data_IF_203042024785
#
_entry.id   IF_203042024785
#
_cell.length_a   1.000
_cell.length_b   1.000
_cell.length_c   1.000
_cell.angle_alpha   90.00
_cell.angle_beta   90.00
_cell.angle_gamma   90.00
#
_symmetry.space_group_name_H-M   'P 1'
#
loop_
_entity.id
_entity.type
_entity.pdbx_description
1 polymer ?
#
# COMPACT_ATOMS: atom_id res chain seq x y z
N UNK A 1 -22.51 34.70 -20.54
CA UNK A 1 -22.18 35.61 -21.65
C UNK A 1 -22.90 36.81 -22.02
N UNK A 2 -21.90 38.13 -21.92
CA UNK A 2 -22.96 39.41 -22.21
C UNK A 2 -22.29 40.32 -23.57
N UNK A 3 -23.59 40.51 -24.22
CA UNK A 3 -23.21 41.31 -25.44
C UNK A 3 -23.66 42.71 -25.47
N UNK A 4 -22.91 43.79 -25.88
CA UNK A 4 -22.79 45.24 -25.82
C UNK A 4 -22.80 45.62 -27.41
N UNK A 5 -23.61 46.66 -27.96
CA UNK A 5 -23.54 47.58 -29.04
C UNK A 5 -24.04 48.78 -28.87
N UNK A 6 -23.11 49.69 -29.47
CA UNK A 6 -23.44 51.03 -29.30
C UNK A 6 -24.25 51.56 -30.77
N UNK A 7 -24.80 50.86 -31.31
CA UNK A 7 -25.63 50.63 -32.60
C UNK A 7 -27.16 51.96 -32.25
N UNK A 8 -27.17 52.77 -33.07
CA UNK A 8 -28.27 54.07 -33.18
C UNK A 8 -28.83 53.77 -34.36
N UNK A 9 -30.08 53.71 -34.00
CA UNK A 9 -30.96 53.62 -32.93
C UNK A 9 -31.05 52.44 -32.15
N UNK A 10 -30.83 51.81 -30.46
CA UNK A 10 -30.92 51.06 -29.99
C UNK A 10 -30.73 49.58 -31.18
N UNK A 11 -30.28 48.24 -29.41
CA UNK A 11 -30.72 46.75 -30.39
C UNK A 11 -32.16 46.94 -30.69
N UNK A 12 -32.97 46.28 -31.26
CA UNK A 12 -33.93 45.38 -31.24
C UNK A 12 -33.93 43.93 -30.61
N UNK A 13 -32.63 43.47 -31.05
CA UNK A 13 -32.74 41.89 -30.72
C UNK A 13 -31.56 41.34 -30.55
N UNK A 14 -31.11 40.72 -29.54
CA UNK A 14 -30.08 40.37 -29.56
C UNK A 14 -30.13 38.63 -29.78
N UNK A 15 -29.27 37.70 -30.97
CA UNK A 15 -29.43 36.61 -30.95
C UNK A 15 -27.94 35.99 -30.68
N UNK A 16 -27.50 34.81 -29.88
CA UNK A 16 -26.87 34.03 -29.50
C UNK A 16 -26.39 32.71 -30.78
N UNK A 17 -24.79 32.56 -30.89
CA UNK A 17 -24.57 31.10 -31.94
C UNK A 17 -23.50 30.63 -31.34
N UNK A 18 -23.65 29.15 -31.29
CA UNK A 18 -22.47 28.65 -30.30
C UNK A 18 -21.86 27.97 -32.02
N UNK A 19 -20.79 27.28 -32.44
CA UNK A 19 -20.23 26.70 -32.77
C UNK A 19 -20.53 25.40 -32.51
N UNK A 20 -20.87 24.99 -33.72
CA UNK A 20 -20.84 23.10 -33.31
C UNK A 20 -20.13 22.66 -33.59
N UNK A 21 -19.78 21.24 -32.59
CA UNK A 21 -18.51 20.48 -32.91
C UNK A 21 -19.07 19.50 -33.99
N UNK A 22 -20.02 18.84 -34.35
CA UNK A 22 -20.18 17.76 -35.27
C UNK A 22 -20.08 18.72 -37.01
N UNK A 23 -20.72 20.27 -37.04
CA UNK A 23 -21.39 20.67 -38.32
C UNK A 23 -19.86 21.75 -38.59
N UNK A 24 -19.53 22.29 -39.92
CA UNK A 24 -19.26 23.55 -40.20
C UNK A 24 -19.23 24.70 -40.05
N UNK A 25 -20.07 25.22 -38.84
CA UNK A 25 -20.98 25.82 -39.06
C UNK A 25 -21.42 26.44 -37.54
N UNK A 26 -22.09 27.37 -37.32
CA UNK A 26 -22.73 27.77 -36.01
C UNK A 26 -24.64 27.30 -35.98
N UNK A 27 -24.78 27.70 -34.83
CA UNK A 27 -26.38 27.29 -34.85
C UNK A 27 -26.63 28.24 -33.69
N UNK A 28 -28.00 28.95 -33.60
CA UNK A 28 -28.49 29.66 -32.44
C UNK A 28 -29.00 28.81 -31.56
N UNK A 29 -28.67 29.53 -30.21
CA UNK A 29 -28.35 28.67 -29.05
C UNK A 29 -29.32 29.49 -28.09
N UNK A 30 -29.68 31.01 -28.74
CA UNK A 30 -29.90 31.73 -27.17
C UNK A 30 -30.24 33.22 -27.74
N UNK A 31 -31.62 33.67 -27.67
CA UNK A 31 -31.44 35.27 -27.46
C UNK A 31 -31.23 36.14 -26.42
N UNK A 32 -31.69 37.32 -26.25
CA UNK A 32 -31.21 38.74 -24.94
C UNK A 32 -29.92 38.87 -25.12
N UNK A 33 -29.74 40.08 -24.75
CA UNK A 33 -28.30 40.40 -24.16
C UNK A 33 -27.39 39.52 -23.44
N UNK A 34 -27.67 39.00 -22.58
CA UNK A 34 -26.90 38.23 -22.14
C UNK A 34 -27.72 36.68 -22.08
N UNK A 35 -26.50 35.90 -22.39
CA UNK A 35 -26.50 34.38 -22.47
C UNK A 35 -26.18 33.73 -21.26
N UNK A 36 -26.71 32.44 -20.57
CA UNK A 36 -26.73 32.31 -19.58
C UNK A 36 -26.77 31.04 -19.59
N UNK A 37 -25.59 30.05 -19.29
CA UNK A 37 -25.55 28.61 -19.57
C UNK A 37 -25.37 27.89 -17.98
N UNK A 38 -26.57 27.31 -17.62
CA UNK A 38 -26.60 26.72 -16.11
C UNK A 38 -25.98 25.12 -16.33
N UNK A 39 -25.55 24.88 -14.94
CA UNK A 39 -24.57 23.57 -15.03
C UNK A 39 -23.77 23.08 -16.31
N UNK A 40 -22.69 24.24 -16.07
CA UNK A 40 -21.78 24.06 -17.39
C UNK A 40 -20.61 22.73 -17.41
N UNK A 41 -20.76 21.75 -18.67
CA UNK A 41 -20.14 21.03 -18.80
C UNK A 41 -18.82 20.67 -19.64
N UNK A 42 -18.06 19.92 -20.06
CA UNK A 42 -17.05 20.10 -21.07
C UNK A 42 -17.42 20.23 -22.49
N UNK A 43 -18.63 19.55 -22.81
CA UNK A 43 -19.36 19.88 -24.29
C UNK A 43 -19.69 21.20 -24.34
N UNK A 44 -20.18 21.84 -23.20
CA UNK A 44 -20.16 23.71 -23.60
C UNK A 44 -19.14 24.46 -23.72
N UNK A 45 -17.74 24.23 -23.77
CA UNK A 45 -16.66 24.79 -24.01
C UNK A 45 -16.95 24.75 -25.69
N UNK A 46 -16.78 25.90 -26.51
CA UNK A 46 -16.53 26.08 -27.72
C UNK A 46 -16.52 27.82 -27.98
N UNK A 47 -16.77 27.88 -29.00
CA UNK A 47 -17.07 29.43 -29.74
C UNK A 47 -18.11 29.86 -29.47
N UNK A 48 -18.53 31.28 -29.07
CA UNK A 48 -19.80 31.78 -29.32
C UNK A 48 -19.65 32.89 -29.76
N UNK A 49 -20.72 33.27 -30.50
CA UNK A 49 -20.72 34.94 -30.93
C UNK A 49 -21.78 35.49 -30.96
N UNK A 50 -22.39 36.60 -30.66
CA UNK A 50 -23.72 37.22 -30.77
C UNK A 50 -24.04 38.44 -31.74
N UNK A 51 -24.93 38.43 -32.13
CA UNK A 51 -25.74 39.10 -33.20
C UNK A 51 -26.43 40.18 -33.15
N UNK A 52 -26.14 41.21 -32.79
CA UNK A 52 -26.91 42.24 -32.31
C UNK A 52 -27.89 43.21 -33.92
N UNK A 53 -29.55 43.18 -33.88
CA UNK A 53 -29.85 43.72 -35.14
C UNK A 53 -30.55 44.86 -34.59
N UNK A 54 -30.63 46.33 -35.32
CA UNK A 54 -31.36 47.25 -35.54
C UNK A 54 -32.14 46.96 -36.52
N UNK A 55 -32.92 48.61 -36.51
CA UNK A 55 -33.63 49.00 -38.24
C UNK A 55 -33.22 49.01 -39.61
N UNK A 56 -31.27 49.14 -38.89
CA UNK A 56 -30.21 48.94 -40.71
C UNK A 56 -30.00 47.66 -40.54
N UNK A 57 -30.24 46.74 -39.63
CA UNK A 57 -29.51 45.37 -39.94
C UNK A 57 -28.80 44.62 -38.88
N UNK A 58 -28.41 43.40 -38.97
CA UNK A 58 -27.25 42.63 -38.09
C UNK A 58 -26.25 43.29 -38.27
N UNK A 59 -25.69 43.05 -37.00
CA UNK A 59 -24.02 42.74 -36.89
C UNK A 59 -23.58 41.75 -36.33
N UNK A 60 -22.31 41.25 -36.68
CA UNK A 60 -21.38 40.47 -35.42
C UNK A 60 -21.20 40.50 -34.66
N UNK A 61 -20.66 40.02 -33.54
CA UNK A 61 -19.68 40.37 -32.24
C UNK A 61 -18.34 39.09 -32.77
N UNK A 62 -16.96 39.90 -32.22
CA UNK A 62 -16.10 38.66 -32.51
C UNK A 62 -16.61 37.30 -31.85
N UNK A 63 -15.79 36.18 -32.36
CA UNK A 63 -16.07 35.33 -31.59
C UNK A 63 -15.18 35.18 -30.15
N UNK A 64 -15.81 34.52 -29.12
CA UNK A 64 -15.33 34.76 -27.80
C UNK A 64 -15.07 32.71 -28.03
N UNK A 65 -14.24 32.93 -27.14
CA UNK A 65 -13.68 30.80 -26.60
C UNK A 65 -13.65 30.69 -25.20
N UNK A 66 -15.00 29.73 -25.25
CA UNK A 66 -15.83 29.67 -23.85
C UNK A 66 -14.92 27.86 -23.31
N UNK A 67 -13.99 28.31 -22.38
CA UNK A 67 -13.44 26.99 -22.13
C UNK A 67 -13.60 26.74 -20.91
N UNK A 68 -14.07 25.86 -20.12
CA UNK A 68 -14.79 25.12 -18.93
C UNK A 68 -13.34 24.50 -18.05
N UNK A 69 -13.09 24.91 -17.09
CA UNK A 69 -12.06 24.19 -15.99
C UNK A 69 -12.57 22.97 -15.08
N UNK A 70 -12.14 21.71 -15.73
CA UNK A 70 -12.89 20.77 -14.45
C UNK A 70 -12.14 21.00 -13.47
N UNK A 71 -12.59 20.90 -11.88
CA UNK A 71 -11.70 20.78 -11.00
C UNK A 71 -10.81 19.48 -11.05
N UNK A 72 -9.71 19.34 -10.93
CA UNK A 72 -8.65 18.73 -10.74
C UNK A 72 -9.29 17.31 -9.71
N UNK A 73 -9.20 16.25 -10.36
CA UNK A 73 -9.65 14.88 -9.82
C UNK A 73 -8.04 13.95 -9.36
N UNK A 74 -7.46 13.67 -8.54
CA UNK A 74 -6.64 13.44 -8.15
C UNK A 74 -6.52 11.82 -8.10
N UNK A 75 -6.43 11.22 -9.14
CA UNK A 75 -6.97 9.90 -8.94
C UNK A 75 -5.78 8.57 -8.36
N UNK A 76 -4.99 9.57 -8.31
CA UNK A 76 -3.48 8.63 -7.36
C UNK A 76 -3.69 8.90 -5.98
N UNK A 77 -4.23 9.67 -5.28
CA UNK A 77 -4.87 10.02 -3.92
C UNK A 77 -4.81 8.82 -3.14
N UNK A 78 -5.81 8.22 -3.50
CA UNK A 78 -6.12 6.49 -3.22
C UNK A 78 -5.06 5.65 -3.20
N UNK A 79 -4.49 5.38 -4.23
CA UNK A 79 -2.79 4.89 -4.66
C UNK A 79 -1.58 5.23 -3.65
N UNK A 80 -1.86 6.48 -2.91
CA UNK A 80 -0.82 7.07 -2.14
C UNK A 80 -1.34 6.81 -0.71
N UNK A 81 -3.26 6.43 -0.18
CA UNK A 81 -3.07 6.51 0.96
C UNK A 81 -3.02 4.78 1.35
N UNK A 82 -3.25 4.05 0.41
CA UNK A 82 -2.55 2.25 0.31
C UNK A 82 -1.28 1.99 0.07
N UNK A 83 -0.66 2.52 -0.64
CA UNK A 83 1.19 2.62 -0.53
C UNK A 83 1.12 2.81 1.16
N UNK A 84 1.15 3.71 1.59
CA UNK A 84 1.88 4.25 3.15
C UNK A 84 0.56 3.68 4.01
N UNK A 85 -0.42 2.74 3.76
CA UNK A 85 -0.52 1.96 4.98
C UNK A 85 0.09 0.64 4.94
N UNK A 86 0.21 0.02 3.50
CA UNK A 86 0.81 -0.76 3.61
C UNK A 86 3.07 -0.96 4.43
N UNK A 87 3.13 0.55 3.76
CA UNK A 87 4.49 0.50 4.32
C UNK A 87 4.69 0.81 5.64
N UNK A 88 3.50 1.37 6.68
CA UNK A 88 3.44 1.65 8.11
C UNK A 88 3.22 0.36 8.58
N UNK A 89 2.14 -0.60 7.87
CA UNK A 89 1.93 -1.77 8.44
C UNK A 89 3.76 -2.86 8.40
N UNK A 90 4.08 -3.11 7.12
CA UNK A 90 5.39 -3.50 6.83
C UNK A 90 6.25 -3.45 8.09
N UNK A 91 6.55 -1.66 8.38
CA UNK A 91 7.58 -1.32 9.43
C UNK A 91 6.96 -2.00 10.85
N UNK A 92 5.75 -1.87 11.42
CA UNK A 92 4.67 -2.43 12.57
C UNK A 92 5.47 -3.64 12.83
N UNK A 93 5.24 -4.88 11.69
CA UNK A 93 5.59 -6.04 11.77
C UNK A 93 7.02 -5.93 11.90
N UNK A 94 7.98 -5.47 11.30
CA UNK A 94 9.38 -5.59 11.30
C UNK A 94 9.65 -5.39 12.90
N UNK A 95 8.97 -4.36 13.28
CA UNK A 95 8.91 -3.70 14.85
C UNK A 95 8.76 -4.85 15.97
N UNK A 96 7.50 -5.42 15.57
CA UNK A 96 7.47 -6.49 16.51
C UNK A 96 7.97 -7.34 16.09
N UNK A 97 8.44 -8.27 14.96
CA UNK A 97 9.52 -8.92 14.68
C UNK A 97 10.85 -9.41 15.52
N UNK A 98 11.38 -7.92 15.54
CA UNK A 98 12.32 -7.69 16.27
C UNK A 98 11.84 -7.62 18.01
N UNK A 99 11.36 -7.14 18.29
CA UNK A 99 10.99 -6.93 19.94
C UNK A 99 10.39 -8.23 20.41
N UNK A 100 9.95 -9.47 19.40
CA UNK A 100 9.98 -10.74 19.79
C UNK A 100 11.03 -11.27 19.76
N UNK A 101 12.26 -10.99 19.01
CA UNK A 101 13.56 -12.10 19.03
C UNK A 101 14.66 -11.62 19.80
N UNK A 102 14.13 -10.59 20.42
CA UNK A 102 14.86 -9.86 22.06
C UNK A 102 14.53 -10.82 23.07
N UNK A 103 13.19 -11.23 23.16
CA UNK A 103 12.59 -12.29 24.30
C UNK A 103 12.24 -13.55 24.59
N UNK A 104 13.14 -14.05 23.13
CA UNK A 104 13.32 -15.31 22.81
C UNK A 104 14.98 -15.43 23.74
N UNK A 105 14.79 -16.32 24.82
CA UNK A 105 16.03 -16.56 25.51
C UNK A 105 17.02 -17.91 24.38
N UNK A 106 18.27 -17.41 24.54
CA UNK A 106 19.21 -17.77 23.49
C UNK A 106 19.19 -19.58 23.68
N UNK A 107 18.08 -20.26 22.89
CA UNK A 107 18.47 -22.09 22.74
C UNK A 107 19.85 -21.91 21.86
N UNK A 108 20.61 -22.69 22.62
CA UNK A 108 22.26 -23.31 22.07
C UNK A 108 22.10 -24.23 21.06
N UNK A 109 22.22 -23.75 19.72
CA UNK A 109 22.29 -24.89 18.35
C UNK A 109 23.34 -25.78 18.89
N UNK A 110 23.14 -27.29 19.22
CA UNK A 110 24.22 -28.26 18.39
C UNK A 110 23.40 -28.81 17.42
N UNK A 111 24.26 -28.61 16.60
CA UNK A 111 24.33 -29.23 15.13
C UNK A 111 25.26 -30.08 14.77
N UNK A 112 25.03 -31.44 14.66
CA UNK A 112 25.84 -32.35 14.47
C UNK A 112 25.09 -33.84 14.06
N UNK A 113 25.40 -34.06 12.49
CA UNK A 113 25.06 -34.90 12.18
C UNK A 113 25.49 -36.37 12.61
N UNK A 114 24.55 -37.40 12.65
CA UNK A 114 24.70 -38.44 13.39
C UNK A 114 25.06 -39.35 12.23
N UNK A 115 26.41 -39.94 11.89
CA UNK A 115 26.61 -41.27 10.56
C UNK A 115 27.28 -42.39 11.08
N UNK A 116 27.12 -43.10 10.92
CA UNK A 116 27.25 -44.69 11.58
C UNK A 116 28.35 -45.29 10.45
N UNK A 117 29.70 -45.74 11.53
CA UNK A 117 30.65 -46.47 10.86
C UNK A 117 30.75 -48.13 11.64
N UNK A 118 31.08 -48.84 10.86
CA UNK A 118 30.89 -50.57 11.53
C UNK A 118 32.56 -50.93 11.84
N UNK A 119 32.44 -51.54 13.20
CA UNK A 119 33.26 -52.21 13.34
C UNK A 119 34.19 -53.38 13.33
N UNK A 120 35.18 -53.31 13.49
CA UNK A 120 36.08 -54.41 12.93
C UNK A 120 37.15 -54.78 13.93
N UNK A 121 37.63 -56.11 14.28
CA UNK A 121 38.72 -56.34 15.45
C UNK A 121 39.87 -55.97 15.74
N UNK A 122 40.63 -56.28 16.80
CA UNK A 122 41.92 -55.49 17.28
C UNK A 122 43.02 -56.98 16.96
N UNK A 123 44.35 -56.23 16.55
CA UNK A 123 45.93 -57.00 17.66
C UNK A 123 46.76 -55.83 17.65
N UNK A 124 47.17 -56.08 18.96
CA UNK A 124 48.47 -55.38 19.23
C UNK A 124 49.18 -53.86 18.87
N UNK A 125 49.09 -52.97 19.21
CA UNK A 125 50.58 -51.84 19.47
C UNK A 125 50.50 -51.31 21.09
N UNK A 126 51.76 -51.49 21.48
CA UNK A 126 52.20 -50.94 22.71
C UNK A 126 51.55 -49.22 23.23
N UNK A 127 51.09 -49.66 24.25
CA UNK A 127 51.68 -47.90 24.91
C UNK A 127 51.46 -46.29 24.87
N UNK A 128 49.96 -46.07 25.18
CA UNK A 128 49.99 -44.75 25.56
C UNK A 128 48.50 -44.46 25.60
N UNK A 129 47.96 -44.12 27.01
CA UNK A 129 47.06 -43.25 27.33
C UNK A 129 45.64 -44.51 27.58
N UNK A 130 44.59 -43.95 28.62
CA UNK A 130 43.35 -44.65 28.43
C UNK A 130 43.23 -45.63 29.69
N UNK A 131 42.01 -46.13 30.13
CA UNK A 131 41.00 -47.14 30.26
C UNK A 131 41.43 -47.88 31.15
N UNK A 132 41.00 -47.23 32.64
CA UNK A 132 40.82 -47.87 33.91
C UNK A 132 39.66 -47.19 35.02
N UNK A 133 38.40 -46.94 34.04
CA UNK A 133 37.49 -46.82 34.64
C UNK A 133 36.94 -48.02 34.95
N UNK A 134 37.18 -48.62 36.48
CA UNK A 134 36.47 -50.04 36.46
C UNK A 134 36.12 -49.98 37.82
N UNK A 135 35.39 -48.96 38.52
CA UNK A 135 34.10 -49.13 39.66
C UNK A 135 33.30 -49.77 39.16
N UNK A 136 33.47 -51.64 39.01
CA UNK A 136 32.44 -52.19 38.59
C UNK A 136 31.52 -52.55 39.72
N UNK A 137 30.15 -52.32 39.47
CA UNK A 137 29.35 -52.66 40.72
C UNK A 137 28.97 -53.70 40.98
N UNK A 138 29.89 -54.75 40.56
CA UNK A 138 29.59 -56.23 41.33
C UNK A 138 30.59 -56.89 42.24
N UNK A 139 31.72 -56.20 42.87
CA UNK A 139 32.63 -56.74 43.25
C UNK A 139 32.64 -56.04 44.67
N UNK A 140 31.51 -56.20 45.42
CA UNK A 140 31.38 -55.97 47.17
C UNK A 140 31.79 -57.57 47.35
N UNK A 141 33.04 -57.50 47.94
CA UNK A 141 33.38 -58.43 48.69
C UNK A 141 33.16 -57.81 50.30
N UNK A 142 32.54 -59.43 51.16
CA UNK A 142 31.86 -59.39 52.02
C UNK A 142 33.05 -58.77 52.87
N UNK A 143 32.24 -58.17 54.34
CA UNK A 143 33.43 -57.75 55.72
C UNK A 143 33.90 -56.57 55.61
N UNK A 144 32.76 -55.77 55.78
CA UNK A 144 32.57 -54.41 57.08
C UNK A 144 31.55 -54.79 57.87
N UNK A 145 31.90 -55.60 58.54
CA UNK A 145 30.88 -56.13 59.79
C UNK A 145 30.60 -54.86 61.00
N UNK A 146 29.88 -55.13 62.12
CA UNK A 146 29.84 -54.65 63.28
C UNK A 146 29.41 -53.49 63.73
N UNK A 147 28.18 -52.84 63.36
CA UNK A 147 27.59 -52.49 64.87
C UNK A 147 26.26 -53.54 64.99
N UNK A 148 26.54 -54.30 66.01
CA UNK A 148 25.52 -55.26 66.22
C UNK A 148 24.48 -55.05 66.98
N UNK A 149 23.04 -55.19 66.85
CA UNK A 149 22.26 -55.34 67.87
C UNK A 149 21.77 -54.55 68.87
N UNK A 150 20.77 -54.30 69.09
CA UNK A 150 19.38 -53.92 69.86
C UNK A 150 18.28 -54.45 68.99
N UNK A 151 17.57 -55.45 69.69
CA UNK A 151 16.88 -56.50 70.06
C UNK A 151 15.85 -56.35 69.01
N UNK A 152 15.22 -57.07 68.40
CA UNK A 152 14.07 -58.24 68.71
C UNK A 152 12.97 -58.55 69.48
N UNK A 153 11.77 -57.95 69.36
CA UNK A 153 10.72 -58.56 70.09
C UNK A 153 9.46 -58.17 69.47
N UNK A 154 8.51 -59.10 68.34
CA UNK A 154 8.12 -60.31 68.41
C UNK A 154 6.45 -59.73 69.35
N UNK A 155 5.63 -60.39 68.48
CA UNK A 155 4.18 -60.14 69.20
C UNK A 155 2.71 -59.68 68.81
#
# INVERSE_FOLDING_TARGET
>A
LTCSSDAKPPVDKYTWYKKNKERTGFSETGSGQSYIILNTINEDSGQYFCKAKNQYGPLDSAPVSLSIAGKPVFLWAPVVGVVAVLAAGALLVILYGTLKKRKAPRGMDFGGEAQMVPCGKPTHTAQSDDMYMTLNKRTMSPEYDTLANVRNTVG
#
